data_IF_752736524159
#
_entry.id   IF_752736524159
#
_cell.length_a   1.000
_cell.length_b   1.000
_cell.length_c   1.000
_cell.angle_alpha   90.00
_cell.angle_beta   90.00
_cell.angle_gamma   90.00
#
_symmetry.space_group_name_H-M   'P 1'
#
loop_
_entity.id
_entity.type
_entity.pdbx_description
1 polymer ?
#
# COMPACT_ATOMS: atom_id res chain seq x y z
N UNK A 1 12.17 11.33 0.18
CA UNK A 1 11.62 9.75 -0.56
C UNK A 1 11.08 9.39 1.00
N UNK A 2 10.29 8.51 0.20
CA UNK A 2 9.29 7.87 1.79
C UNK A 2 10.47 6.68 2.78
N UNK A 3 10.78 7.05 3.54
CA UNK A 3 11.60 6.25 4.82
C UNK A 3 10.26 4.89 4.73
N UNK A 4 10.57 4.07 4.50
CA UNK A 4 9.98 2.55 4.75
C UNK A 4 9.19 2.70 6.20
N UNK A 5 8.15 2.62 6.41
CA UNK A 5 7.73 2.42 8.39
C UNK A 5 8.69 2.13 8.80
N UNK A 6 8.47 2.27 10.65
CA UNK A 6 9.98 1.88 11.28
C UNK A 6 10.30 0.71 11.56
N UNK A 7 11.26 0.58 11.03
CA UNK A 7 12.37 -0.59 10.15
C UNK A 7 12.28 -1.63 11.29
N UNK A 8 11.59 -2.25 12.39
CA UNK A 8 12.04 -3.53 13.17
C UNK A 8 10.63 -4.08 13.56
N UNK A 9 9.76 -3.93 13.95
CA UNK A 9 8.74 -4.51 14.32
C UNK A 9 7.97 -5.61 13.91
N UNK A 10 8.07 -6.80 14.73
CA UNK A 10 6.89 -7.37 14.44
C UNK A 10 5.60 -7.50 14.59
N UNK A 11 4.49 -8.05 14.15
CA UNK A 11 3.19 -7.34 13.85
C UNK A 11 1.96 -7.10 15.17
N UNK A 12 3.18 -7.46 16.45
CA UNK A 12 2.59 -6.62 17.73
C UNK A 12 3.49 -5.06 17.81
N UNK A 13 4.35 -4.65 17.08
CA UNK A 13 4.73 -3.62 17.75
C UNK A 13 5.06 -2.51 16.67
N UNK A 14 4.65 -2.56 15.83
CA UNK A 14 4.31 -1.59 14.80
C UNK A 14 3.30 -0.87 14.42
N UNK A 15 2.89 0.09 15.07
CA UNK A 15 1.56 0.94 14.65
C UNK A 15 1.02 0.85 13.62
N UNK A 16 2.07 0.70 12.20
CA UNK A 16 1.43 0.66 11.20
C UNK A 16 0.86 -0.53 10.50
N UNK A 17 1.03 -1.15 11.03
CA UNK A 17 0.64 -2.68 10.52
C UNK A 17 -1.19 -2.82 10.65
N UNK A 18 -1.27 -3.27 9.31
CA UNK A 18 -2.73 -2.93 9.06
C UNK A 18 -2.90 -4.49 9.45
N UNK A 19 -2.54 -5.90 8.61
CA UNK A 19 -2.68 -7.08 8.90
C UNK A 19 -1.58 -8.13 8.31
N UNK A 20 -1.45 -9.28 9.31
CA UNK A 20 -0.55 -10.23 8.68
C UNK A 20 -1.42 -10.81 7.68
N UNK A 21 -0.41 -10.99 6.12
CA UNK A 21 -0.82 -11.89 5.34
C UNK A 21 -0.26 -13.05 4.99
N UNK A 22 -0.44 -13.60 4.13
CA UNK A 22 0.07 -15.11 3.67
C UNK A 22 1.94 -15.40 3.50
N UNK A 23 2.50 -14.03 3.00
CA UNK A 23 3.69 -13.95 3.15
C UNK A 23 4.51 -13.22 3.35
N UNK A 24 3.85 -11.83 4.28
CA UNK A 24 4.16 -10.53 4.39
C UNK A 24 3.29 -9.89 5.60
N UNK A 25 3.74 -8.67 5.53
CA UNK A 25 2.56 -7.87 6.09
C UNK A 25 1.80 -6.57 5.24
N UNK A 26 1.05 -6.44 5.58
CA UNK A 26 0.36 -4.99 5.12
C UNK A 26 0.16 -4.19 5.89
N UNK A 27 1.27 -2.98 5.51
CA UNK A 27 1.45 -1.54 6.26
C UNK A 27 1.38 -0.62 5.87
N UNK A 28 0.60 0.49 6.76
CA UNK A 28 0.01 1.95 5.62
C UNK A 28 1.28 3.08 5.75
N UNK A 29 1.77 3.67 4.75
CA UNK A 29 2.86 4.27 4.83
C UNK A 29 2.91 5.53 5.47
N UNK A 30 4.27 5.72 6.22
CA UNK A 30 4.35 7.09 7.15
C UNK A 30 4.15 8.18 6.28
N UNK A 31 4.09 8.89 5.03
CA UNK A 31 3.74 9.83 4.12
C UNK A 31 2.20 9.37 3.26
N UNK A 32 1.32 10.73 3.85
CA UNK A 32 -0.30 10.34 3.12
C UNK A 32 -0.45 11.09 2.33
N UNK A 33 0.50 12.10 1.62
CA UNK A 33 0.25 12.95 0.48
C UNK A 33 -0.68 12.52 -0.70
N UNK A 34 -0.54 11.07 -0.92
CA UNK A 34 -1.66 10.13 -1.42
C UNK A 34 -2.13 9.66 -0.18
N UNK A 35 -3.23 10.10 -0.19
CA UNK A 35 -4.12 8.91 1.04
C UNK A 35 -4.40 8.25 0.51
N UNK A 36 -3.88 6.87 1.38
CA UNK A 36 -4.24 5.42 1.77
C UNK A 36 -3.01 4.48 0.61
N UNK A 37 -1.72 5.32 0.70
CA UNK A 37 0.01 4.82 0.71
C UNK A 37 -0.05 3.62 1.45
N UNK A 38 0.18 2.38 0.73
CA UNK A 38 -0.05 1.22 1.84
C UNK A 38 1.82 0.46 0.97
N UNK A 39 2.19 -0.24 2.05
CA UNK A 39 3.39 -1.33 1.46
C UNK A 39 3.22 -2.72 1.96
N UNK A 40 3.37 -3.60 1.10
CA UNK A 40 3.63 -4.91 1.32
C UNK A 40 5.32 -5.19 1.99
N UNK A 41 5.53 -5.54 2.91
CA UNK A 41 6.72 -6.01 3.59
C UNK A 41 6.67 -7.53 3.83
N UNK A 42 7.97 -8.10 2.93
CA UNK A 42 8.29 -9.84 3.41
C UNK A 42 8.45 -10.03 4.69
N UNK A 43 7.95 -11.04 5.52
CA UNK A 43 8.16 -11.49 6.77
C UNK A 43 9.50 -12.12 6.98
N UNK A 44 9.92 -12.24 6.02
CA UNK A 44 11.78 -12.54 6.36
C UNK A 44 12.77 -11.89 5.82
N UNK A 45 13.32 -11.11 7.31
CA UNK A 45 14.19 -9.77 7.08
C UNK A 45 15.48 -9.95 6.27
N UNK A 46 16.13 -10.97 5.63
CA UNK A 46 16.86 -11.22 5.33
C UNK A 46 16.75 -11.30 3.47
N UNK A 47 15.86 -11.45 3.34
CA UNK A 47 15.33 -11.30 1.62
C UNK A 47 15.71 -9.72 0.98
N UNK A 48 15.99 -9.55 0.11
CA UNK A 48 16.34 -8.82 -0.45
C UNK A 48 15.53 -8.01 -1.64
N UNK A 49 15.14 -9.36 -2.69
CA UNK A 49 14.66 -9.30 -3.75
C UNK A 49 13.69 -10.40 -3.61
N UNK A 50 13.02 -10.22 -4.79
CA UNK A 50 11.68 -10.76 -5.23
C UNK A 50 12.14 -12.25 -5.47
N UNK A 51 13.11 -12.52 -5.93
CA UNK A 51 14.10 -13.62 -6.50
C UNK A 51 14.79 -14.48 -5.91
N UNK A 52 15.19 -13.86 -4.34
CA UNK A 52 15.51 -14.92 -3.08
C UNK A 52 14.10 -15.36 -2.39
N UNK A 53 13.43 -15.54 -2.84
CA UNK A 53 12.10 -15.84 -2.66
C UNK A 53 12.13 -17.29 -3.21
N UNK A 54 11.54 -18.47 -2.48
CA UNK A 54 11.28 -19.81 -3.15
C UNK A 54 9.90 -19.59 -4.19
N UNK A 55 9.88 -20.40 -5.35
CA UNK A 55 9.10 -20.12 -6.14
C UNK A 55 7.24 -19.67 -5.41
N UNK A 56 6.87 -20.80 -4.49
CA UNK A 56 5.61 -20.54 -3.18
C UNK A 56 5.71 -19.55 -2.47
N UNK A 57 6.41 -19.50 -2.06
CA UNK A 57 6.44 -18.41 -1.37
C UNK A 57 6.49 -16.84 -2.18
N UNK A 58 7.43 -16.78 -3.09
CA UNK A 58 7.02 -15.78 -4.24
C UNK A 58 5.75 -15.03 -4.84
N UNK A 59 5.11 -17.08 -5.27
CA UNK A 59 3.51 -16.35 -5.49
C UNK A 59 2.95 -16.19 -4.96
N UNK A 60 3.02 -16.29 -3.43
CA UNK A 60 1.85 -15.77 -1.94
C UNK A 60 2.61 -14.09 -2.07
N UNK A 61 4.04 -13.99 -2.13
CA UNK A 61 3.65 -12.42 -2.01
C UNK A 61 3.68 -11.68 -2.79
N UNK A 62 3.33 -11.99 -4.28
CA UNK A 62 2.74 -11.20 -5.48
C UNK A 62 1.40 -11.51 -5.13
N UNK A 63 0.37 -12.73 -4.79
CA UNK A 63 -0.43 -12.71 -4.18
C UNK A 63 -1.06 -12.00 -3.31
N UNK A 64 -0.18 -11.91 -2.56
CA UNK A 64 -0.85 -10.45 -1.00
C UNK A 64 -1.07 -9.16 -1.38
N UNK A 65 0.49 -8.81 -2.24
CA UNK A 65 0.45 -7.65 -3.00
C UNK A 65 -0.36 -7.34 -4.10
N UNK A 66 -1.05 -8.05 -4.77
CA UNK A 66 -2.47 -8.34 -5.41
C UNK A 66 -3.63 -7.86 -4.23
N UNK A 67 -3.86 -8.93 -3.40
CA UNK A 67 -5.05 -8.72 -2.32
C UNK A 67 -4.80 -6.82 -1.72
N UNK A 68 -3.46 -6.77 -1.29
CA UNK A 68 -3.11 -5.05 -0.83
C UNK A 68 -3.79 -4.04 -1.64
N UNK A 69 -3.33 -3.99 -3.12
CA UNK A 69 -3.83 -3.51 -3.93
C UNK A 69 -5.12 -3.32 -4.18
N UNK A 70 -5.80 -4.54 -4.23
CA UNK A 70 -7.20 -4.26 -4.24
C UNK A 70 -7.69 -3.54 -3.32
N UNK A 71 -7.53 -4.11 -2.17
CA UNK A 71 -7.91 -3.60 -0.98
C UNK A 71 -8.21 -1.87 -1.24
N UNK A 72 -7.00 -1.65 -0.69
CA UNK A 72 -6.95 0.15 -1.54
C UNK A 72 -7.50 0.75 -2.11
N UNK A 73 -7.46 0.26 -3.56
CA UNK A 73 -8.57 0.76 -4.18
C UNK A 73 -9.96 0.77 -3.79
N UNK A 74 -10.40 -0.36 -3.95
CA UNK A 74 -11.98 -0.51 -3.40
C UNK A 74 -12.00 0.71 -2.12
N UNK A 75 -11.28 0.60 -1.25
CA UNK A 75 -10.90 1.57 0.04
C UNK A 75 -11.04 3.12 -0.54
N UNK A 76 -10.01 3.73 -1.56
CA UNK A 76 -10.11 4.83 -1.90
C UNK A 76 -10.90 5.17 -3.12
N UNK A 77 -11.14 4.54 -3.78
CA UNK A 77 -12.51 4.52 -4.65
C UNK A 77 -13.94 5.08 -3.88
N UNK A 78 -14.00 4.18 -2.90
CA UNK A 78 -15.30 5.01 -2.01
C UNK A 78 -15.40 6.12 -0.93
N UNK A 79 -14.00 6.54 -1.03
CA UNK A 79 -13.51 7.29 0.45
C UNK A 79 -13.47 8.43 -0.46
N UNK A 80 -12.33 8.61 -1.80
CA UNK A 80 -12.64 9.93 -2.87
C UNK A 80 -13.43 9.68 -3.90
N UNK A 81 -13.84 10.41 -4.69
CA UNK A 81 -14.11 10.27 -6.20
C UNK A 81 -13.25 10.58 -7.00
N UNK A 82 -12.38 11.55 -6.55
CA UNK A 82 -11.03 12.38 -7.57
C UNK A 82 -10.35 10.62 -7.99
N UNK A 83 -10.46 9.46 -6.64
CA UNK A 83 -9.57 8.01 -7.74
C UNK A 83 -9.61 7.93 -8.82
N UNK A 84 -8.44 7.68 -9.01
CA UNK A 84 -8.11 6.96 -10.50
C UNK A 84 -7.43 5.50 -11.09
N UNK A 85 -6.76 4.92 -10.00
CA UNK A 85 -5.95 3.87 -9.98
C UNK A 85 -4.76 3.17 -9.19
N UNK A 86 -4.37 2.57 -9.14
CA UNK A 86 -3.40 1.94 -8.15
C UNK A 86 -2.05 1.95 -8.95
N UNK A 87 -1.08 2.02 -8.09
CA UNK A 87 0.13 1.96 -8.80
C UNK A 87 0.95 0.77 -7.47
N UNK A 88 1.48 -0.39 -8.78
CA UNK A 88 2.29 -1.18 -8.27
C UNK A 88 3.55 -1.49 -8.08
N UNK A 89 4.57 -1.16 -7.37
CA UNK A 89 6.00 -1.00 -7.44
C UNK A 89 6.94 -1.82 -6.36
N UNK A 90 7.63 -2.41 -7.00
CA UNK A 90 8.85 -3.21 -6.63
C UNK A 90 10.23 -2.86 -6.64
N UNK A 91 11.13 -2.09 -5.76
CA UNK A 91 12.03 -1.28 -5.80
C UNK A 91 13.05 -1.80 -4.98
N UNK A 92 13.62 -1.16 -4.71
CA UNK A 92 14.59 -1.88 -3.34
C UNK A 92 15.99 -1.43 -3.56
N UNK A 93 16.07 0.15 -3.99
CA UNK A 93 17.17 0.83 -3.97
C UNK A 93 17.93 1.52 -2.60
N UNK A 94 17.33 1.78 -2.38
CA UNK A 94 17.08 2.61 -1.06
C UNK A 94 17.36 1.87 -0.18
N UNK A 95 16.29 1.01 0.62
CA UNK A 95 15.64 -0.09 1.47
C UNK A 95 16.09 -1.44 1.34
N UNK A 96 17.22 -2.32 1.60
CA UNK A 96 17.71 -3.18 0.59
C UNK A 96 17.15 -4.66 1.05
N UNK A 97 15.33 -4.04 1.71
CA UNK A 97 14.76 -5.77 2.18
C UNK A 97 13.59 -6.06 0.80
N UNK A 98 12.88 -6.86 0.28
CA UNK A 98 11.77 -7.21 -0.32
C UNK A 98 10.39 -6.31 0.20
N UNK A 99 10.21 -5.71 -0.34
CA UNK A 99 9.02 -4.74 -0.11
C UNK A 99 8.13 -4.04 -1.78
N UNK A 100 6.73 -4.25 -1.54
CA UNK A 100 5.96 -3.86 -2.73
C UNK A 100 5.18 -2.82 -2.40
N UNK A 101 5.25 -1.51 -2.65
CA UNK A 101 4.35 -0.06 -2.63
C UNK A 101 3.30 0.21 -3.21
N UNK A 102 1.78 0.55 -2.62
CA UNK A 102 0.89 -0.42 -3.09
C UNK A 102 0.32 1.66 -3.40
N UNK A 103 0.06 2.57 -4.50
CA UNK A 103 -0.19 3.81 -4.93
C UNK A 103 -1.15 4.39 -5.53
N UNK A 104 -2.18 4.47 -4.19
CA UNK A 104 -3.37 5.08 -4.68
C UNK A 104 -3.24 6.63 -5.62
N UNK A 105 -3.52 6.33 -6.81
CA UNK A 105 -3.56 7.76 -7.39
C UNK A 105 -4.66 8.83 -7.82
N UNK A 106 -4.75 10.03 -7.95
CA UNK A 106 -5.59 10.67 -7.60
C UNK A 106 -5.98 11.78 -8.89
N UNK A 107 -7.53 12.18 -9.47
CA UNK A 107 -7.64 13.57 -10.72
C UNK A 107 -6.71 14.74 -10.32
N UNK A 108 -7.17 14.93 -8.56
CA UNK A 108 -6.46 16.49 -7.95
C UNK A 108 -4.96 16.27 -8.27
N UNK A 109 -3.77 15.31 -8.18
CA UNK A 109 -2.54 15.36 -8.17
C UNK A 109 -2.31 16.71 -9.68
N UNK A 110 -1.02 17.49 -9.12
CA UNK A 110 -0.34 17.74 -10.27
C UNK A 110 0.17 17.57 -11.70
N UNK A 111 -0.62 18.30 -12.44
CA UNK A 111 -0.82 17.83 -13.73
C UNK A 111 0.96 16.77 -14.28
N UNK A 112 2.14 17.96 -13.69
CA UNK A 112 3.32 17.83 -13.85
C UNK A 112 4.01 16.03 -13.77
N UNK A 113 3.13 15.64 -12.24
CA UNK A 113 3.66 14.95 -12.05
C UNK A 113 2.71 13.51 -11.99
N UNK A 114 1.34 14.16 -12.20
CA UNK A 114 0.36 12.83 -12.26
C UNK A 114 0.44 11.42 -13.20
N UNK A 115 1.27 11.94 -14.08
CA UNK A 115 1.54 10.57 -15.11
C UNK A 115 2.85 10.14 -14.81
N UNK A 116 3.18 10.48 -14.15
CA UNK A 116 4.87 10.26 -13.53
C UNK A 116 4.44 9.32 -12.45
N UNK A 117 5.75 8.98 -12.40
CA UNK A 117 6.29 7.65 -11.36
C UNK A 117 6.11 8.62 -9.57
N UNK A 118 5.69 8.09 -9.10
CA UNK A 118 5.13 8.65 -7.24
C UNK A 118 6.63 9.55 -7.08
N UNK A 119 7.42 8.72 -6.79
CA UNK A 119 9.14 9.74 -6.63
C UNK A 119 9.11 10.90 -6.88
N UNK A 120 8.85 11.01 -8.00
CA UNK A 120 8.54 12.72 -9.03
C UNK A 120 8.07 13.86 -8.07
N UNK A 121 7.10 13.29 -6.95
CA UNK A 121 6.60 14.36 -6.52
C UNK A 121 7.35 15.48 -6.03
N UNK A 122 7.27 16.51 -5.59
CA UNK A 122 8.11 17.44 -4.95
C UNK A 122 8.67 17.01 -3.60
N UNK A 123 9.96 17.37 -2.69
CA UNK A 123 10.57 16.77 -1.70
C UNK A 123 9.57 16.99 -0.86
N UNK A 124 9.25 18.42 -0.38
CA UNK A 124 7.87 18.62 0.32
C UNK A 124 6.75 17.92 0.44
N UNK A 125 6.53 17.07 -0.27
CA UNK A 125 5.44 15.60 -0.04
C UNK A 125 5.47 14.81 0.97
N UNK A 126 6.96 14.42 1.30
CA UNK A 126 7.71 13.74 1.69
C UNK A 126 7.67 13.51 3.35
N UNK A 127 8.27 15.51 3.24
CA UNK A 127 9.17 15.40 4.65
C UNK A 127 7.83 16.36 5.46
N UNK A 128 7.31 17.12 4.87
CA UNK A 128 5.78 17.73 5.63
C UNK A 128 5.37 17.09 6.47
N UNK A 129 4.74 17.45 7.51
CA UNK A 129 4.31 17.11 8.81
C UNK A 129 3.00 17.34 8.50
N UNK A 130 2.39 18.13 7.56
CA UNK A 130 0.87 17.87 7.21
C UNK A 130 0.38 16.56 6.08
N UNK A 131 1.01 16.06 5.90
CA UNK A 131 1.42 14.51 5.23
C UNK A 131 2.05 13.63 6.08
N UNK A 132 2.48 13.43 7.23
CA UNK A 132 2.71 12.55 8.06
C UNK A 132 1.47 11.58 8.57
N UNK A 133 1.50 10.30 8.73
CA UNK A 133 0.77 9.56 9.35
C UNK A 133 0.48 10.02 10.73
N UNK A 134 -0.59 9.49 10.69
CA UNK A 134 -1.43 10.32 12.20
C UNK A 134 -3.10 9.99 12.44
N UNK A 135 -3.72 10.40 13.36
CA UNK A 135 -4.94 10.31 13.94
C UNK A 135 -6.19 10.49 12.63
N UNK A 136 -6.24 11.71 12.00
CA UNK A 136 -6.58 12.09 10.70
C UNK A 136 -6.77 10.95 9.46
N UNK A 137 -6.06 9.91 9.79
CA UNK A 137 -6.34 8.60 8.78
C UNK A 137 -6.69 7.35 9.48
N UNK A 138 -7.22 7.54 10.69
CA UNK A 138 -7.62 6.10 11.62
C UNK A 138 -8.60 5.51 10.70
N UNK A 139 -10.06 6.25 10.00
CA UNK A 139 -10.88 5.87 9.27
C UNK A 139 -10.40 4.82 8.15
N UNK A 140 -9.35 5.68 7.48
CA UNK A 140 -8.57 5.00 6.30
C UNK A 140 -8.22 3.50 6.52
N UNK A 141 -7.59 3.83 7.76
CA UNK A 141 -6.61 2.49 7.69
C UNK A 141 -7.56 1.33 8.76
N UNK A 142 -8.49 1.95 9.21
CA UNK A 142 -9.07 1.26 9.52
C UNK A 142 -10.39 0.29 8.67
N UNK A 143 -10.71 1.20 7.32
CA UNK A 143 -11.29 0.59 6.09
C UNK A 143 -10.12 -0.13 5.35
N UNK A 144 -9.33 -0.06 5.39
CA UNK A 144 -8.40 -0.71 4.52
C UNK A 144 -8.60 -2.16 5.10
N UNK A 145 -8.32 -1.93 6.58
CA UNK A 145 -8.09 -3.49 7.22
C UNK A 145 -9.17 -3.96 7.54
N UNK A 146 -10.43 -3.56 7.46
CA UNK A 146 -11.79 -4.57 7.10
C UNK A 146 -11.62 -5.21 5.84
N UNK A 147 -11.42 -4.06 4.85
CA UNK A 147 -11.39 -4.72 3.36
C UNK A 147 -10.46 -5.78 3.06
N UNK A 148 -9.35 -5.59 3.74
CA UNK A 148 -8.56 -6.68 3.76
C UNK A 148 -8.56 -8.27 4.18
N UNK A 149 -9.72 -8.14 5.53
CA UNK A 149 -10.32 -8.70 6.30
C UNK A 149 -11.34 -9.53 5.07
N UNK A 150 -12.38 -8.60 4.62
CA UNK A 150 -13.52 -9.46 3.59
C UNK A 150 -13.06 -10.18 2.39
N UNK A 151 -11.81 -9.61 2.06
CA UNK A 151 -11.48 -9.99 0.19
C UNK A 151 -10.79 -11.54 0.94
N UNK A 152 -9.90 -11.57 2.24
CA UNK A 152 -9.59 -12.49 2.94
C UNK A 152 -10.71 -14.09 2.57
N UNK A 153 -12.21 -13.71 2.69
CA UNK A 153 -13.25 -14.56 2.75
C UNK A 153 -13.55 -15.17 1.79
N UNK A 154 -13.44 -14.81 -0.06
CA UNK A 154 -13.88 -14.60 -0.95
C UNK A 154 -14.94 -14.06 -1.08
N UNK A 155 -15.86 -13.28 -0.87
CA UNK A 155 -17.00 -12.64 -0.97
C UNK A 155 -16.41 -11.50 -1.74
N UNK A 156 -16.74 -11.70 -3.07
CA UNK A 156 -16.58 -10.31 -4.05
C UNK A 156 -18.05 -9.87 -4.10
N UNK A 157 -18.25 -8.32 -3.95
CA UNK A 157 -18.79 -7.88 -4.06
C UNK A 157 -19.69 -7.99 -5.33
N UNK A 158 -20.99 -8.40 -5.73
CA UNK A 158 -21.62 -8.67 -6.79
C UNK A 158 -20.88 -7.11 -8.29
N UNK A 159 -20.54 -7.46 -9.46
CA UNK A 159 -20.22 -6.23 -10.40
C UNK A 159 -21.64 -5.39 -10.80
N UNK A 160 -21.52 -4.40 -10.35
CA UNK A 160 -22.48 -3.93 -10.77
C UNK A 160 -22.60 -3.73 -12.34
N UNK A 161 -23.91 -3.55 -12.90
CA UNK A 161 -23.72 -3.98 -14.47
C UNK A 161 -23.43 -1.84 -15.09
N UNK A 162 -22.59 -2.60 -15.78
CA UNK A 162 -22.09 -1.04 -16.66
C UNK A 162 -23.61 -0.67 -17.29
N UNK A 163 -24.43 0.09 -17.09
CA UNK A 163 -26.08 0.61 -17.98
C UNK A 163 -25.07 1.11 -19.18
N UNK A 164 -25.10 0.63 -20.66
CA UNK A 164 -24.85 0.86 -21.56
C UNK A 164 -25.61 2.25 -22.20
#
# INVERSE_FOLDING_TARGET
MAHGPDRGGTAGENPTVLRRLTAGFAVIGDVQFLPGYSVLLVDEPHVRRLSDLPRGKRLSFLSDMDRLGEAVEHVCQRLDPAFRRVNLEILGNTDPFLHAHVWPRYAWEPAEVREKPVWLHPRTRWTDERFALGPRHDVLRAAIGSELDRLRTGTRPERIPRLG
#
